data_IF_643529176834
#
_entry.id   IF_643529176834
#
_cell.length_a   1.000
_cell.length_b   1.000
_cell.length_c   1.000
_cell.angle_alpha   90.00
_cell.angle_beta   90.00
_cell.angle_gamma   90.00
#
_symmetry.space_group_name_H-M   'P 1'
#
loop_
_entity.id
_entity.type
_entity.pdbx_description
1 polymer ?
#
# COMPACT_ATOMS: atom_id res chain seq x y z
N UNK A 1 58.87 44.13 -21.58
CA UNK A 1 58.22 42.74 -21.11
C UNK A 1 57.64 42.64 -19.54
N UNK A 2 56.37 42.71 -19.42
CA UNK A 2 55.91 42.66 -18.00
C UNK A 2 55.33 41.36 -18.16
N UNK A 3 55.69 40.31 -16.51
CA UNK A 3 55.23 39.38 -16.35
C UNK A 3 53.77 39.54 -16.14
N UNK A 4 53.20 38.49 -16.24
CA UNK A 4 51.98 37.40 -16.09
C UNK A 4 51.74 37.21 -14.46
N UNK A 5 51.13 37.80 -14.00
CA UNK A 5 51.04 37.50 -12.30
C UNK A 5 49.96 36.36 -12.22
N UNK A 6 50.30 35.39 -11.75
CA UNK A 6 49.50 34.10 -12.08
C UNK A 6 48.83 34.07 -10.55
N UNK A 7 47.10 34.52 -11.14
CA UNK A 7 46.04 34.46 -10.18
C UNK A 7 45.90 33.15 -9.39
N UNK A 8 46.07 32.98 -8.15
CA UNK A 8 45.64 31.32 -7.38
C UNK A 8 44.04 31.07 -8.04
N UNK A 9 44.09 29.89 -9.01
CA UNK A 9 42.46 29.43 -8.41
C UNK A 9 42.25 29.13 -7.43
N UNK A 10 41.05 29.95 -6.88
CA UNK A 10 40.20 29.70 -5.51
C UNK A 10 39.47 27.97 -5.76
N UNK A 11 39.28 27.42 -4.30
CA UNK A 11 38.85 26.02 -4.18
C UNK A 11 37.96 26.01 -5.26
N UNK A 12 37.80 25.02 -6.40
CA UNK A 12 36.73 24.86 -7.15
C UNK A 12 35.37 25.11 -6.10
N UNK A 13 34.32 25.63 -6.40
CA UNK A 13 33.42 25.57 -5.98
C UNK A 13 32.97 23.96 -6.60
N UNK A 14 32.44 23.38 -6.15
CA UNK A 14 31.64 22.29 -6.19
C UNK A 14 30.39 22.24 -7.22
N UNK A 15 30.19 22.45 -8.78
CA UNK A 15 29.21 22.74 -9.15
C UNK A 15 28.07 21.57 -9.00
N UNK A 16 27.30 22.08 -7.81
CA UNK A 16 26.07 21.46 -7.42
C UNK A 16 24.80 21.53 -8.71
N UNK A 17 24.80 20.06 -9.43
CA UNK A 17 23.78 19.46 -10.32
C UNK A 17 23.82 20.67 -11.37
N UNK A 18 24.02 20.48 -12.65
CA UNK A 18 22.97 20.67 -13.62
C UNK A 18 22.77 19.93 -13.65
N UNK A 19 20.73 19.60 -14.24
CA UNK A 19 20.05 18.57 -14.81
C UNK A 19 19.25 19.43 -15.51
N UNK A 20 19.71 18.65 -16.75
CA UNK A 20 19.20 18.91 -17.98
C UNK A 20 17.48 18.26 -17.97
N UNK A 21 16.34 19.24 -18.03
CA UNK A 21 15.25 18.61 -18.23
C UNK A 21 14.48 19.83 -19.87
N UNK A 22 14.23 18.97 -20.89
CA UNK A 22 14.54 19.13 -22.09
C UNK A 22 15.09 19.96 -22.61
N UNK A 23 16.64 19.49 -22.27
CA UNK A 23 17.58 20.71 -22.94
C UNK A 23 18.06 21.69 -22.65
N UNK A 24 17.08 22.45 -21.87
CA UNK A 24 17.51 23.17 -21.14
C UNK A 24 18.25 23.15 -19.81
N UNK A 25 19.46 23.79 -19.37
CA UNK A 25 20.39 23.33 -18.61
C UNK A 25 19.86 24.91 -17.56
N UNK A 26 19.04 24.54 -16.00
CA UNK A 26 18.96 25.02 -15.50
C UNK A 26 19.85 25.25 -13.92
N UNK A 27 20.25 26.14 -13.43
CA UNK A 27 20.88 26.43 -12.27
C UNK A 27 19.48 26.04 -11.54
N UNK A 28 19.99 25.44 -10.35
CA UNK A 28 19.24 25.37 -9.18
C UNK A 28 19.73 26.34 -7.97
N UNK A 29 19.02 27.20 -7.13
CA UNK A 29 19.03 27.85 -6.37
C UNK A 29 19.23 27.11 -4.81
N UNK A 30 18.30 25.71 -4.95
CA UNK A 30 17.80 25.49 -3.97
C UNK A 30 17.87 24.08 -4.06
N UNK A 31 17.83 23.17 -2.70
CA UNK A 31 17.34 21.64 -2.93
C UNK A 31 18.21 20.59 -3.76
N UNK A 32 18.10 19.40 -3.60
CA UNK A 32 18.65 18.37 -4.03
C UNK A 32 17.72 18.09 -5.44
N UNK A 33 17.87 17.56 -6.99
CA UNK A 33 17.35 17.01 -7.27
C UNK A 33 16.72 15.21 -7.03
N UNK A 34 15.26 15.31 -7.76
CA UNK A 34 14.81 14.44 -7.25
C UNK A 34 15.03 13.33 -7.95
N UNK A 35 14.84 12.43 -7.05
CA UNK A 35 15.90 11.03 -7.90
C UNK A 35 17.72 10.87 -7.73
N UNK A 36 18.20 11.76 -7.33
CA UNK A 36 19.52 11.76 -6.93
C UNK A 36 19.46 10.59 -5.85
N UNK A 37 20.62 10.11 -5.80
CA UNK A 37 20.78 9.02 -5.02
C UNK A 37 21.23 9.62 -3.66
N UNK A 38 21.95 10.38 -3.71
CA UNK A 38 21.79 11.36 -2.75
C UNK A 38 21.05 12.08 -1.57
N UNK A 39 19.83 12.32 -2.86
CA UNK A 39 18.92 12.71 -1.69
C UNK A 39 18.18 12.38 -0.75
N UNK A 40 17.30 11.05 -0.73
CA UNK A 40 17.32 10.11 0.42
C UNK A 40 18.07 10.49 1.95
N UNK A 41 19.22 10.29 1.55
CA UNK A 41 20.38 10.93 3.05
C UNK A 41 20.50 11.80 3.29
N UNK A 42 20.86 13.28 2.60
CA UNK A 42 20.51 14.46 2.82
C UNK A 42 19.33 14.74 3.54
N UNK A 43 18.25 14.35 3.12
CA UNK A 43 16.92 14.11 3.38
C UNK A 43 17.11 14.10 5.22
N UNK A 44 17.25 12.91 4.91
CA UNK A 44 17.99 11.95 6.90
C UNK A 44 18.65 13.17 7.41
N UNK A 45 19.48 13.11 7.53
CA UNK A 45 20.36 13.95 7.83
C UNK A 45 19.95 15.56 8.46
N UNK A 46 19.21 16.69 7.32
CA UNK A 46 18.72 17.57 7.76
C UNK A 46 17.29 16.84 9.03
N UNK A 47 16.76 16.28 8.59
CA UNK A 47 15.42 15.35 9.38
C UNK A 47 15.97 15.27 10.98
N UNK A 48 17.14 14.35 11.04
CA UNK A 48 17.58 13.90 12.00
C UNK A 48 17.63 15.37 13.57
N UNK A 49 18.17 16.27 13.16
CA UNK A 49 17.48 17.71 13.61
C UNK A 49 15.97 18.04 14.20
N UNK A 50 15.07 17.64 13.68
CA UNK A 50 13.79 17.38 13.82
C UNK A 50 13.49 16.29 15.19
N UNK A 51 14.01 15.06 14.28
CA UNK A 51 13.89 14.09 15.30
C UNK A 51 14.28 14.50 16.92
N UNK A 52 15.51 15.10 17.00
CA UNK A 52 16.55 15.12 18.06
C UNK A 52 15.77 16.54 18.89
N UNK A 53 14.79 17.63 18.20
CA UNK A 53 13.91 18.76 18.85
C UNK A 53 12.79 17.97 19.40
N UNK A 54 12.41 16.84 18.67
CA UNK A 54 11.20 16.29 19.39
C UNK A 54 11.00 15.33 20.34
N UNK A 55 12.54 14.52 20.52
CA UNK A 55 13.13 14.12 21.75
C UNK A 55 12.81 14.92 22.73
N UNK A 56 13.82 15.72 22.67
CA UNK A 56 14.30 16.81 23.60
C UNK A 56 13.35 17.72 24.27
N UNK A 57 12.19 17.49 23.80
CA UNK A 57 10.89 18.02 23.93
C UNK A 57 10.12 16.81 25.16
N UNK A 58 10.45 15.55 24.84
CA UNK A 58 9.28 14.41 24.89
C UNK A 58 8.14 13.86 24.27
N UNK A 59 8.23 14.29 23.23
CA UNK A 59 7.12 14.30 22.36
C UNK A 59 6.88 12.91 22.02
N UNK A 60 6.11 12.14 21.65
CA UNK A 60 5.66 10.64 20.98
C UNK A 60 5.59 10.80 19.55
N UNK A 61 6.54 10.37 18.98
CA UNK A 61 6.18 10.44 17.58
C UNK A 61 6.76 9.40 16.34
N UNK A 62 6.30 9.66 15.16
CA UNK A 62 6.87 8.28 14.49
C UNK A 62 6.92 8.71 12.75
N UNK A 63 8.19 8.90 12.56
CA UNK A 63 8.25 9.56 11.39
C UNK A 63 8.90 8.43 10.29
N UNK A 64 8.67 8.19 9.09
CA UNK A 64 8.96 7.43 7.97
C UNK A 64 9.28 8.29 6.74
N UNK A 65 10.47 9.09 6.54
CA UNK A 65 11.20 9.79 5.35
C UNK A 65 10.72 11.43 6.02
N UNK A 66 9.70 12.00 5.16
CA UNK A 66 8.45 13.20 5.00
C UNK A 66 7.75 13.54 5.91
N UNK A 67 7.10 11.90 5.87
CA UNK A 67 6.00 11.72 6.89
C UNK A 67 6.35 11.85 7.96
N UNK A 68 6.08 12.68 9.36
CA UNK A 68 6.20 12.73 10.47
C UNK A 68 4.51 12.97 11.34
N UNK A 69 4.22 11.71 12.19
CA UNK A 69 3.05 11.93 13.10
C UNK A 69 3.47 11.91 14.35
N UNK A 70 3.05 12.73 14.92
CA UNK A 70 3.08 13.73 16.68
C UNK A 70 1.27 13.07 17.52
N UNK A 71 1.93 12.31 18.44
CA UNK A 71 0.75 11.98 19.38
C UNK A 71 0.52 12.85 20.55
N UNK A 72 -0.12 13.49 20.73
CA UNK A 72 -0.71 14.21 22.00
C UNK A 72 -1.74 13.86 22.57
N UNK A 73 -1.96 14.20 23.92
CA UNK A 73 -3.57 13.79 24.69
C UNK A 73 -4.72 14.70 24.68
N UNK A 74 -4.33 15.71 24.13
CA UNK A 74 -5.52 17.02 23.88
C UNK A 74 -5.10 17.61 22.41
N UNK A 75 -6.81 18.23 22.14
CA UNK A 75 -6.53 18.97 20.59
C UNK A 75 -5.79 20.23 20.82
N UNK A 76 -6.03 20.95 22.10
CA UNK A 76 -5.09 22.21 22.34
C UNK A 76 -3.52 21.86 22.60
N UNK A 77 -3.61 20.85 23.10
CA UNK A 77 -1.88 20.57 23.45
C UNK A 77 -1.26 20.21 21.48
N UNK A 78 -2.21 19.91 20.84
CA UNK A 78 -2.07 19.42 19.15
C UNK A 78 -1.61 20.87 18.56
N UNK A 79 -2.25 21.96 18.68
CA UNK A 79 -2.43 22.93 17.72
C UNK A 79 -1.27 23.79 18.44
N UNK A 80 -0.62 23.41 20.05
CA UNK A 80 0.25 24.21 20.15
C UNK A 80 1.87 23.70 19.65
N UNK A 81 1.80 22.54 19.72
CA UNK A 81 2.63 21.21 19.07
C UNK A 81 2.94 21.11 17.60
N UNK A 82 1.53 21.42 16.64
CA UNK A 82 1.64 21.17 15.49
C UNK A 82 2.50 23.08 15.11
N UNK A 83 1.86 24.14 15.54
CA UNK A 83 2.49 25.56 15.29
C UNK A 83 3.79 25.49 15.82
N UNK A 84 4.43 25.16 17.33
CA UNK A 84 6.03 25.11 17.53
C UNK A 84 6.68 24.27 16.73
N UNK A 85 6.55 22.89 15.94
CA UNK A 85 6.91 21.95 15.45
C UNK A 85 7.28 22.79 13.74
N UNK A 86 6.24 23.55 13.07
CA UNK A 86 6.31 24.33 11.82
C UNK A 86 6.93 25.59 12.05
N UNK A 87 6.93 26.46 12.83
CA UNK A 87 8.03 27.35 13.38
C UNK A 87 9.52 26.68 13.45
N UNK A 88 9.70 25.93 13.97
CA UNK A 88 11.20 24.84 13.89
C UNK A 88 11.35 24.44 12.89
N UNK A 89 10.47 23.81 11.76
CA UNK A 89 11.06 23.27 10.61
C UNK A 89 11.33 24.46 9.31
N UNK A 90 10.24 25.55 9.41
CA UNK A 90 10.32 26.62 8.70
C UNK A 90 11.47 27.51 9.13
N UNK A 91 11.65 27.82 10.41
CA UNK A 91 12.65 28.76 11.05
C UNK A 91 13.99 28.30 11.15
N UNK A 92 14.30 26.91 11.60
CA UNK A 92 15.60 26.67 11.81
C UNK A 92 15.85 25.54 10.70
N UNK A 93 15.15 24.38 10.24
CA UNK A 93 15.70 23.98 9.41
C UNK A 93 15.54 24.41 7.47
N UNK A 94 14.68 25.45 7.85
CA UNK A 94 14.45 26.22 6.27
C UNK A 94 13.88 25.15 5.23
N UNK A 95 12.67 24.22 6.39
CA UNK A 95 12.32 23.69 5.03
C UNK A 95 10.72 23.95 5.37
N UNK A 96 10.16 23.98 3.79
CA UNK A 96 8.67 24.32 3.74
C UNK A 96 8.02 23.00 3.86
N UNK A 97 6.39 23.57 5.02
CA UNK A 97 6.08 22.54 5.31
C UNK A 97 5.06 22.58 4.35
N UNK A 98 4.01 21.53 4.29
CA UNK A 98 2.66 21.65 3.25
C UNK A 98 1.77 21.63 4.21
N UNK A 99 1.36 22.94 4.33
CA UNK A 99 0.03 23.15 5.13
C UNK A 99 -1.38 22.63 4.96
N UNK A 100 -1.54 22.23 3.58
CA UNK A 100 -2.70 21.40 3.04
C UNK A 100 -2.56 20.38 3.42
N UNK A 101 -1.99 19.23 3.54
CA UNK A 101 -1.80 18.08 3.98
C UNK A 101 -1.49 17.87 5.56
N UNK A 102 -0.67 18.58 6.10
CA UNK A 102 -0.42 19.12 7.66
C UNK A 102 -1.88 19.65 8.33
N UNK A 103 -1.46 18.82 9.69
CA UNK A 103 -3.13 19.70 10.60
C UNK A 103 -3.29 18.58 11.43
N UNK A 104 -4.40 18.48 12.52
CA UNK A 104 -4.27 17.93 13.79
C UNK A 104 -5.71 17.16 13.05
N UNK A 105 -5.42 15.66 13.55
CA UNK A 105 -6.58 14.80 13.29
C UNK A 105 -6.37 13.48 14.13
N UNK A 106 -7.91 13.13 14.59
CA UNK A 106 -8.37 11.84 15.12
C UNK A 106 -7.09 10.66 14.40
N UNK A 107 -6.82 9.45 15.43
CA UNK A 107 -6.16 8.95 14.64
C UNK A 107 -6.86 7.69 13.96
N UNK A 108 -8.30 7.61 14.05
CA UNK A 108 -8.93 6.95 13.01
C UNK A 108 -9.45 7.45 11.72
N UNK A 109 -8.95 9.00 11.72
CA UNK A 109 -8.81 9.50 10.54
C UNK A 109 -7.29 10.04 9.97
N UNK A 110 -6.40 9.84 10.64
CA UNK A 110 -4.82 9.97 10.27
C UNK A 110 -4.91 8.88 9.41
N UNK A 111 -4.03 8.55 8.33
CA UNK A 111 -3.21 7.97 7.82
C UNK A 111 -1.70 8.03 7.94
N UNK A 112 -1.04 6.72 8.03
CA UNK A 112 0.17 6.49 7.85
C UNK A 112 0.38 5.33 7.03
N UNK A 113 1.78 5.62 6.27
CA UNK A 113 1.64 4.26 5.64
C UNK A 113 0.89 3.56 4.56
N UNK A 114 -0.28 4.06 4.67
CA UNK A 114 -1.31 3.21 4.04
C UNK A 114 -1.97 2.66 5.21
N UNK A 115 -1.82 3.11 6.46
CA UNK A 115 -3.14 1.99 7.65
C UNK A 115 -3.53 3.60 8.24
N UNK A 116 -4.82 3.05 8.88
CA UNK A 116 -5.59 4.15 9.71
C UNK A 116 -5.22 3.46 10.96
N UNK A 117 -5.24 4.28 12.51
CA UNK A 117 -5.32 3.28 13.48
C UNK A 117 -6.70 3.62 14.11
N UNK A 118 -7.11 2.58 15.21
CA UNK A 118 -8.82 2.33 15.55
C UNK A 118 -8.47 3.47 16.97
N UNK A 119 -9.20 4.68 17.54
CA UNK A 119 -9.04 5.41 18.31
C UNK A 119 -8.98 5.16 19.49
N UNK A 120 -9.57 3.87 19.76
CA UNK A 120 -8.74 3.27 21.34
C UNK A 120 -8.22 2.57 21.50
N UNK A 121 -7.78 1.54 20.01
CA UNK A 121 -6.99 0.62 20.66
C UNK A 121 -5.59 0.81 19.58
N UNK A 122 -5.24 1.22 19.39
CA UNK A 122 -4.55 1.90 18.60
C UNK A 122 -4.27 0.64 17.38
N UNK A 123 -4.92 -0.25 17.38
CA UNK A 123 -4.82 -1.37 16.40
C UNK A 123 -4.61 -0.79 14.52
N UNK A 124 -3.78 -1.37 14.00
CA UNK A 124 -3.59 -0.73 12.69
C UNK A 124 -4.47 -1.29 11.39
N UNK A 125 -5.26 -0.64 10.81
CA UNK A 125 -6.57 -1.19 10.01
C UNK A 125 -5.85 -0.55 8.14
N UNK A 126 -6.11 -1.40 7.26
CA UNK A 126 -5.93 -1.14 6.09
C UNK A 126 -6.80 0.32 5.88
N UNK A 127 -6.27 1.50 5.23
CA UNK A 127 -7.46 2.73 4.74
C UNK A 127 -8.05 2.07 3.72
N UNK A 128 -8.75 2.85 3.94
CA UNK A 128 -9.90 2.79 2.80
C UNK A 128 -9.40 3.37 1.31
N UNK A 129 -8.47 4.05 1.38
CA UNK A 129 -8.16 4.53 0.05
C UNK A 129 -6.50 3.56 -0.10
N UNK A 130 -6.29 2.81 0.27
CA UNK A 130 -5.43 1.69 0.03
C UNK A 130 -5.77 0.25 -0.35
N UNK A 131 -7.01 0.23 0.25
CA UNK A 131 -8.15 -0.71 -0.56
C UNK A 131 -8.41 -0.25 -2.46
N UNK A 132 -8.92 0.97 -2.13
CA UNK A 132 -9.14 1.57 -3.22
C UNK A 132 -8.57 1.68 -4.50
N UNK A 133 -7.09 1.71 -3.73
CA UNK A 133 -6.15 1.72 -4.78
C UNK A 133 -5.59 0.13 -5.37
N UNK A 134 -5.69 -0.81 -4.64
CA UNK A 134 -5.45 -2.16 -4.74
C UNK A 134 -6.49 -2.71 -6.08
N UNK A 135 -7.81 -2.07 -5.26
CA UNK A 135 -9.12 -2.43 -6.50
C UNK A 135 -8.66 -1.75 -7.74
N UNK A 136 -8.19 -0.56 -7.74
CA UNK A 136 -7.85 0.07 -9.61
C UNK A 136 -6.55 -0.94 -9.89
N UNK A 137 -5.88 -0.94 -9.19
CA UNK A 137 -4.85 -1.94 -9.87
C UNK A 137 -4.98 -3.05 -10.20
N UNK A 138 -6.24 -4.38 -9.54
CA UNK A 138 -6.00 -5.30 -10.31
C UNK A 138 -7.38 -4.91 -10.85
N UNK A 139 -8.39 -4.15 -11.52
CA UNK A 139 -8.97 -3.58 -12.70
C UNK A 139 -8.36 -4.12 -14.05
N UNK A 140 -7.22 -3.57 -14.65
CA UNK A 140 -6.64 -3.80 -15.60
C UNK A 140 -6.76 -5.27 -16.08
N UNK A 141 -6.20 -6.11 -15.30
CA UNK A 141 -5.82 -7.59 -14.63
C UNK A 141 -7.12 -8.04 -15.05
N UNK A 142 -8.08 -7.81 -14.44
CA UNK A 142 -9.37 -8.50 -14.59
C UNK A 142 -10.27 -8.37 -15.18
N UNK A 143 -10.02 -6.88 -16.12
CA UNK A 143 -10.66 -6.24 -17.64
C UNK A 143 -10.18 -7.16 -18.71
N UNK A 144 -8.93 -6.77 -18.64
CA UNK A 144 -7.86 -7.71 -19.78
C UNK A 144 -7.72 -9.04 -19.67
N UNK A 145 -8.41 -9.77 -19.43
CA UNK A 145 -8.70 -10.96 -19.27
C UNK A 145 -9.06 -12.02 -20.81
N UNK A 146 -9.90 -10.94 -21.56
CA UNK A 146 -9.33 -11.37 -22.96
C UNK A 146 -8.39 -11.49 -23.57
N UNK A 147 -8.00 -12.45 -23.94
CA UNK A 147 -6.93 -12.94 -24.84
C UNK A 147 -5.84 -13.68 -23.75
N UNK A 148 -6.02 -13.47 -22.83
CA UNK A 148 -5.18 -14.51 -21.54
C UNK A 148 -5.24 -15.73 -21.38
N UNK A 149 -4.61 -16.48 -21.32
CA UNK A 149 -4.85 -17.53 -20.22
C UNK A 149 -5.59 -17.80 -19.15
N UNK A 150 -6.00 -18.46 -17.97
CA UNK A 150 -6.61 -18.20 -17.12
C UNK A 150 -5.36 -18.07 -16.15
N UNK A 151 -4.08 -19.27 -16.53
CA UNK A 151 -3.23 -19.37 -15.94
C UNK A 151 -2.45 -18.36 -15.65
N UNK A 152 -2.02 -17.35 -16.26
CA UNK A 152 -1.60 -16.11 -16.72
C UNK A 152 -2.26 -15.07 -15.77
N UNK A 153 -3.40 -15.24 -15.72
CA UNK A 153 -4.38 -13.89 -15.54
C UNK A 153 -4.08 -14.00 -13.73
N UNK A 154 -4.05 -15.37 -13.09
CA UNK A 154 -3.86 -15.68 -12.13
C UNK A 154 -2.49 -15.96 -11.07
N UNK A 155 -1.18 -15.93 -12.29
CA UNK A 155 0.50 -15.24 -11.93
C UNK A 155 0.19 -14.10 -11.49
N UNK A 156 -0.30 -13.11 -12.62
CA UNK A 156 -0.06 -11.63 -12.45
C UNK A 156 -1.08 -11.75 -10.93
N UNK A 157 -2.54 -11.99 -11.18
CA UNK A 157 -3.18 -11.53 -9.12
C UNK A 157 -1.77 -11.95 -8.41
N UNK A 158 -1.15 -12.62 -7.89
CA UNK A 158 -0.49 -13.74 -7.20
C UNK A 158 0.14 -12.89 -6.92
N UNK A 159 0.93 -12.52 -7.91
CA UNK A 159 2.42 -11.18 -7.36
C UNK A 159 1.71 -10.13 -6.81
N UNK A 160 0.83 -9.88 -7.22
CA UNK A 160 0.61 -8.23 -6.41
C UNK A 160 -0.17 -8.65 -5.12
N UNK A 161 -0.90 -9.73 -5.16
CA UNK A 161 -2.06 -9.60 -3.82
C UNK A 161 -1.04 -10.63 -2.90
N UNK A 162 0.32 -10.97 -3.25
CA UNK A 162 1.35 -11.81 -2.19
C UNK A 162 1.90 -10.08 -1.93
N UNK A 163 2.94 -9.44 -2.54
CA UNK A 163 3.58 -8.26 -1.62
C UNK A 163 2.49 -7.27 -1.26
N UNK A 164 0.59 -7.11 -1.74
CA UNK A 164 0.19 -6.24 -0.87
C UNK A 164 -0.69 -7.01 0.35
N UNK A 165 -0.37 -8.31 0.42
CA UNK A 165 -0.76 -9.08 1.60
C UNK A 165 0.41 -9.03 2.80
N UNK A 166 1.41 -8.91 2.39
CA UNK A 166 2.82 -9.19 3.31
C UNK A 166 2.81 -7.46 3.82
N UNK A 167 2.80 -6.65 2.61
CA UNK A 167 2.72 -5.33 3.87
C UNK A 167 1.77 -4.84 4.62
N UNK A 168 0.83 -5.10 4.13
CA UNK A 168 -0.77 -5.24 5.27
C UNK A 168 -0.90 -6.34 6.07
N UNK A 169 -0.06 -6.76 6.63
CA UNK A 169 -0.25 -8.08 7.37
C UNK A 169 -0.54 -7.70 8.68
N UNK A 170 -0.04 -6.37 9.20
CA UNK A 170 -0.41 -5.87 10.56
C UNK A 170 -1.61 -5.71 11.20
N UNK A 171 -2.81 -5.25 9.45
CA UNK A 171 -4.24 -5.38 9.78
C UNK A 171 -4.51 -7.43 10.05
N UNK A 172 -5.11 -7.15 11.16
CA UNK A 172 -5.32 -8.39 11.83
C UNK A 172 -7.01 -9.07 11.34
N UNK A 173 -7.69 -8.07 10.28
CA UNK A 173 -9.12 -8.51 10.21
C UNK A 173 -9.67 -9.13 9.09
N UNK A 174 -9.65 -10.24 8.99
CA UNK A 174 -9.76 -11.30 8.13
C UNK A 174 -11.03 -11.14 7.08
N UNK A 175 -11.74 -9.85 7.57
CA UNK A 175 -12.95 -9.43 6.53
C UNK A 175 -12.40 -8.93 5.20
N UNK A 176 -11.45 -7.53 5.28
CA UNK A 176 -10.90 -6.84 4.31
C UNK A 176 -10.62 -8.10 3.49
N UNK A 177 -9.31 -9.21 3.84
CA UNK A 177 -8.78 -10.12 2.99
C UNK A 177 -9.95 -10.92 2.09
N UNK A 178 -11.20 -11.60 3.00
CA UNK A 178 -12.13 -11.97 2.15
C UNK A 178 -12.98 -11.38 1.41
N UNK A 179 -12.68 -9.97 1.32
CA UNK A 179 -13.98 -9.26 0.65
C UNK A 179 -13.01 -8.80 -0.84
N UNK A 180 -11.27 -8.86 -0.66
CA UNK A 180 -10.61 -9.42 -1.80
C UNK A 180 -10.44 -10.66 -2.67
N UNK A 181 -10.73 -11.48 -2.14
CA UNK A 181 -10.91 -12.99 -2.24
C UNK A 181 -12.30 -13.39 -3.11
N UNK A 182 -13.22 -12.80 -2.23
CA UNK A 182 -14.44 -13.05 -3.23
C UNK A 182 -14.85 -12.24 -4.27
N UNK A 183 -14.26 -11.11 -4.37
CA UNK A 183 -14.55 -9.93 -5.35
C UNK A 183 -13.22 -10.77 -6.91
N UNK A 184 -12.25 -11.29 -6.54
CA UNK A 184 -11.45 -12.05 -7.28
C UNK A 184 -11.83 -13.47 -7.46
N UNK A 185 -12.35 -14.10 -6.99
CA UNK A 185 -13.14 -15.34 -7.26
C UNK A 185 -14.04 -15.05 -8.40
N UNK A 186 -15.20 -14.21 -8.03
CA UNK A 186 -16.08 -14.01 -8.95
C UNK A 186 -15.62 -13.33 -10.14
N UNK A 187 -14.68 -12.11 -10.77
CA UNK A 187 -14.10 -12.34 -11.63
C UNK A 187 -13.47 -13.14 -12.64
N UNK A 188 -12.55 -14.15 -11.56
CA UNK A 188 -12.18 -15.32 -12.62
C UNK A 188 -13.09 -16.69 -12.67
N UNK A 189 -14.15 -16.76 -11.69
CA UNK A 189 -15.60 -17.17 -12.53
C UNK A 189 -16.16 -16.52 -13.87
N UNK A 190 -16.09 -15.42 -13.85
CA UNK A 190 -16.68 -14.90 -14.84
C UNK A 190 -16.10 -15.05 -16.38
N UNK A 191 -14.67 -14.65 -16.00
CA UNK A 191 -13.42 -15.29 -17.20
C UNK A 191 -13.83 -16.55 -17.85
N UNK A 192 -14.15 -17.63 -16.33
CA UNK A 192 -14.24 -19.02 -17.23
C UNK A 192 -15.18 -19.21 -17.84
N UNK A 193 -16.25 -18.72 -17.48
CA UNK A 193 -17.62 -18.82 -18.04
C UNK A 193 -17.79 -18.07 -19.73
N UNK A 194 -16.98 -17.11 -19.77
CA UNK A 194 -16.90 -16.19 -21.25
C UNK A 194 -15.69 -17.03 -22.20
N UNK A 195 -14.92 -17.94 -21.05
CA UNK A 195 -14.00 -18.92 -22.05
C UNK A 195 -14.81 -20.03 -22.68
N UNK A 196 -15.85 -20.35 -22.02
CA UNK A 196 -16.69 -21.75 -22.38
C UNK A 196 -18.06 -20.74 -23.65
N UNK A 197 -17.25 -20.69 -24.59
CA UNK A 197 -18.47 -19.81 -25.77
C UNK A 197 -20.12 -20.52 -25.43
N UNK A 198 -20.17 -21.86 -25.80
CA UNK A 198 -21.17 -22.66 -26.58
C UNK A 198 -21.28 -23.30 -25.00
N UNK A 199 -22.79 -23.58 -25.24
CA UNK A 199 -23.20 -24.37 -24.24
C UNK A 199 -23.37 -25.78 -23.89
N UNK A 200 -23.25 -26.52 -25.18
CA UNK A 200 -22.23 -27.49 -24.72
C UNK A 200 -21.00 -27.59 -24.30
N UNK A 201 -20.24 -26.94 -24.53
CA UNK A 201 -18.63 -26.81 -23.83
C UNK A 201 -18.92 -26.57 -22.23
N UNK A 202 -20.06 -26.02 -21.70
CA UNK A 202 -20.46 -25.48 -20.45
C UNK A 202 -21.06 -26.62 -19.65
N UNK A 203 -21.78 -27.10 -19.99
CA UNK A 203 -22.49 -28.34 -19.81
C UNK A 203 -21.86 -29.25 -19.69
N UNK A 204 -20.62 -29.70 -20.58
CA UNK A 204 -19.34 -30.62 -20.38
C UNK A 204 -18.88 -30.07 -18.84
N UNK A 205 -18.37 -29.05 -18.71
CA UNK A 205 -17.04 -28.42 -17.75
C UNK A 205 -18.21 -28.59 -16.47
N UNK A 206 -19.15 -28.47 -16.86
CA UNK A 206 -19.74 -28.27 -15.20
C UNK A 206 -20.06 -29.52 -15.03
N UNK A 207 -20.28 -30.56 -15.44
CA UNK A 207 -20.46 -32.11 -15.48
C UNK A 207 -18.88 -32.79 -14.87
N UNK A 208 -17.81 -32.41 -15.55
CA UNK A 208 -16.59 -32.45 -15.62
C UNK A 208 -16.31 -32.05 -13.84
N UNK A 209 -17.11 -31.26 -13.27
CA UNK A 209 -16.80 -30.73 -11.69
C UNK A 209 -17.70 -31.17 -10.74
N UNK A 210 -18.60 -32.41 -11.22
CA UNK A 210 -19.31 -32.34 -10.58
C UNK A 210 -20.70 -32.10 -9.96
N UNK A 211 -21.13 -31.47 -11.10
CA UNK A 211 -22.47 -30.63 -11.40
C UNK A 211 -23.54 -32.34 -12.03
N UNK A 212 -24.74 -32.24 -11.29
CA UNK A 212 -25.42 -33.49 -12.21
C UNK A 212 -25.92 -32.61 -13.76
N UNK A 213 -26.41 -33.99 -14.20
CA UNK A 213 -26.31 -33.48 -15.94
C UNK A 213 -27.52 -32.79 -16.07
N UNK A 214 -28.43 -33.02 -15.49
CA UNK A 214 -29.53 -31.77 -15.67
C UNK A 214 -29.53 -31.16 -15.21
N UNK A 215 -28.81 -30.40 -14.23
CA UNK A 215 -28.52 -28.85 -13.80
C UNK A 215 -27.01 -28.26 -14.74
N UNK A 216 -26.78 -29.15 -14.75
CA UNK A 216 -25.18 -28.95 -15.83
C UNK A 216 -25.92 -28.49 -16.78
N UNK A 217 -27.12 -29.12 -17.88
CA UNK A 217 -27.80 -28.53 -19.01
C UNK A 217 -28.57 -27.12 -18.83
N UNK A 218 -29.35 -26.72 -18.02
CA UNK A 218 -30.31 -26.39 -17.37
C UNK A 218 -29.27 -25.32 -17.26
N UNK A 219 -28.10 -25.11 -16.75
CA UNK A 219 -27.11 -23.88 -16.11
C UNK A 219 -26.50 -23.45 -17.24
N UNK A 220 -26.62 -24.58 -18.54
CA UNK A 220 -25.34 -24.14 -19.83
C UNK A 220 -26.54 -23.20 -20.76
N UNK A 221 -27.88 -23.28 -20.81
CA UNK A 221 -28.75 -22.51 -21.51
C UNK A 221 -29.15 -21.37 -21.06
N UNK A 222 -29.29 -21.25 -19.86
CA UNK A 222 -29.71 -19.62 -19.09
C UNK A 222 -30.17 -18.45 -19.37
N UNK A 223 -29.71 -18.83 -20.45
CA UNK A 223 -29.64 -17.02 -21.48
C UNK A 223 -28.93 -15.83 -20.24
N UNK A 224 -28.26 -15.99 -19.19
CA UNK A 224 -28.01 -15.23 -18.09
C UNK A 224 -26.40 -14.68 -18.84
N UNK A 225 -26.63 -13.44 -18.80
CA UNK A 225 -24.77 -13.33 -18.62
C UNK A 225 -23.79 -13.57 -17.71
N UNK A 226 -22.17 -13.02 -18.69
CA UNK A 226 -21.19 -14.03 -17.81
C UNK A 226 -21.00 -13.71 -16.15
N UNK A 227 -21.65 -12.20 -15.71
CA UNK A 227 -21.59 -11.13 -14.26
C UNK A 227 -22.78 -12.30 -13.46
N UNK A 228 -23.70 -12.49 -14.12
CA UNK A 228 -24.65 -13.29 -13.27
C UNK A 228 -24.32 -14.65 -12.97
N UNK A 229 -23.52 -15.39 -14.03
CA UNK A 229 -23.66 -16.73 -13.85
C UNK A 229 -21.84 -16.84 -12.88
N UNK A 230 -21.53 -15.98 -12.96
CA UNK A 230 -20.13 -16.40 -12.16
C UNK A 230 -20.89 -15.79 -10.56
N UNK A 231 -21.46 -15.37 -10.64
CA UNK A 231 -22.12 -15.36 -8.93
C UNK A 231 -23.15 -16.08 -8.96
N UNK A 232 -23.68 -17.38 -9.45
CA UNK A 232 -24.83 -18.56 -9.70
C UNK A 232 -24.02 -19.90 -9.09
N UNK A 233 -25.11 -20.46 -8.17
CA UNK A 233 -25.13 -21.94 -7.41
C UNK A 233 -24.24 -23.10 -7.89
N UNK A 234 -24.40 -22.95 -9.74
CA UNK A 234 -23.99 -24.13 -10.09
C UNK A 234 -22.39 -23.40 -10.53
N UNK A 235 -21.78 -22.29 -10.98
CA UNK A 235 -20.48 -21.76 -10.53
C UNK A 235 -20.00 -22.14 -9.09
N UNK A 236 -20.71 -21.84 -8.62
CA UNK A 236 -19.84 -21.78 -7.11
C UNK A 236 -19.72 -22.83 -6.85
N UNK A 237 -20.55 -23.86 -6.93
CA UNK A 237 -20.21 -25.39 -6.58
C UNK A 237 -19.88 -26.00 -7.46
N UNK A 238 -19.02 -25.36 -8.79
CA UNK A 238 -17.81 -25.86 -9.85
C UNK A 238 -16.49 -25.51 -9.62
N UNK A 239 -16.67 -24.30 -9.09
CA UNK A 239 -15.36 -23.82 -8.48
C UNK A 239 -15.88 -23.35 -7.14
N UNK A 240 -15.78 -24.32 -5.83
CA UNK A 240 -15.86 -23.84 -4.93
C UNK A 240 -14.42 -23.52 -4.38
N UNK A 241 -14.16 -22.37 -4.33
CA UNK A 241 -13.27 -21.27 -3.53
C UNK A 241 -13.69 -20.87 -1.71
N UNK A 242 -13.10 -21.64 -1.03
CA UNK A 242 -13.07 -21.14 0.43
C UNK A 242 -13.70 -22.46 1.43
N UNK A 243 -13.11 -22.42 2.41
CA UNK A 243 -13.17 -23.51 3.57
C UNK A 243 -13.11 -25.09 3.43
N UNK A 244 -13.40 -25.57 2.38
CA UNK A 244 -13.02 -27.01 2.49
C UNK A 244 -11.46 -27.32 2.37
N UNK A 245 -10.55 -27.81 3.39
CA UNK A 245 -9.12 -28.78 3.35
C UNK A 245 -9.72 -29.81 3.13
N UNK A 246 -9.73 -29.96 1.57
CA UNK A 246 -9.79 -31.34 1.06
C UNK A 246 -8.49 -31.56 -0.28
N UNK A 247 -7.87 -32.38 -0.22
CA UNK A 247 -6.58 -32.82 -0.66
C UNK A 247 -6.30 -32.35 -1.96
N UNK A 248 -7.09 -31.29 -2.95
CA UNK A 248 -6.94 -31.42 -4.29
C UNK A 248 -6.16 -29.58 -3.88
N UNK A 249 -5.31 -29.51 -3.38
CA UNK A 249 -4.70 -28.30 -3.30
C UNK A 249 -3.95 -27.70 -4.08
N UNK A 250 -3.91 -28.05 -5.24
CA UNK A 250 -3.21 -27.35 -6.38
C UNK A 250 -3.41 -26.86 -7.81
N UNK A 251 -4.72 -26.37 -7.95
CA UNK A 251 -5.43 -25.67 -9.02
C UNK A 251 -5.52 -23.66 -8.65
N UNK A 252 -6.05 -23.20 -7.36
CA UNK A 252 -6.60 -22.03 -7.30
C UNK A 252 -6.01 -21.30 -5.90
N UNK A 253 -4.69 -21.82 -5.01
CA UNK A 253 -4.87 -21.32 -3.94
C UNK A 253 -3.54 -20.07 -4.07
N UNK A 254 -4.34 -18.93 -4.15
CA UNK A 254 -3.85 -18.37 -3.68
C UNK A 254 -3.23 -17.92 -2.33
N UNK A 255 -1.82 -18.38 -2.09
CA UNK A 255 -1.96 -18.97 -0.45
C UNK A 255 -1.59 -18.20 0.19
N UNK A 256 -2.99 -17.89 1.15
CA UNK A 256 -3.28 -17.15 2.58
C UNK A 256 -2.09 -18.73 3.32
N UNK A 257 -1.18 -18.14 3.56
CA UNK A 257 0.10 -18.97 4.47
C UNK A 257 -0.29 -18.43 5.70
N UNK A 258 -0.60 -18.87 6.71
CA UNK A 258 -0.88 -18.55 8.16
C UNK A 258 0.79 -19.07 9.00
N UNK A 259 1.55 -18.30 8.45
CA UNK A 259 2.65 -18.69 9.42
C UNK A 259 3.03 -17.39 10.12
N UNK A 260 3.59 -17.26 11.51
CA UNK A 260 3.73 -17.15 12.75
C UNK A 260 4.80 -16.19 12.46
N UNK A 261 4.60 -14.50 11.96
CA UNK A 261 5.55 -13.36 11.81
C UNK A 261 5.95 -12.64 13.35
N UNK A 262 5.62 -13.59 14.06
CA UNK A 262 6.02 -12.97 15.60
C UNK A 262 7.31 -12.29 16.19
N UNK A 263 8.45 -12.78 15.23
CA UNK A 263 10.14 -12.83 16.12
C UNK A 263 10.65 -11.43 14.91
N UNK A 264 10.22 -11.05 14.25
CA UNK A 264 11.13 -10.03 13.22
C UNK A 264 11.17 -8.04 13.09
N UNK A 265 10.19 -8.06 14.02
CA UNK A 265 10.19 -6.24 14.17
C UNK A 265 10.28 -5.96 15.57
N UNK A 266 10.89 -5.46 16.21
CA UNK A 266 11.35 -4.92 17.78
C UNK A 266 10.01 -3.97 17.22
N UNK A 267 9.76 -4.44 18.58
CA UNK A 267 8.19 -3.30 19.57
C UNK A 267 8.53 -2.32 19.76
N UNK A 268 8.21 -1.20 18.68
CA UNK A 268 8.50 0.33 19.66
C UNK A 268 7.63 0.51 21.18
N UNK A 269 8.36 0.08 22.31
CA UNK A 269 8.01 -0.03 23.42
C UNK A 269 7.79 1.40 23.93
N UNK A 270 6.64 1.99 24.53
CA UNK A 270 6.37 2.81 24.59
C UNK A 270 7.42 3.40 26.17
N UNK A 271 8.64 4.11 26.07
CA UNK A 271 9.35 4.45 27.73
C UNK A 271 8.20 5.24 28.43
N UNK A 272 7.47 4.75 29.41
CA UNK A 272 6.76 5.47 30.27
C UNK A 272 6.59 5.04 31.61
N UNK A 273 7.23 4.68 32.57
CA UNK A 273 7.01 4.42 33.51
C UNK A 273 5.74 5.42 34.26
N UNK A 274 5.13 4.56 34.73
CA UNK A 274 4.26 5.15 35.84
C UNK A 274 4.75 6.26 36.60
N UNK A 275 4.34 8.00 37.16
CA UNK A 275 5.16 8.31 37.96
C UNK A 275 4.18 7.89 39.03
N UNK A 276 4.57 7.36 39.90
CA UNK A 276 4.10 7.61 41.47
C UNK A 276 4.33 8.69 42.36
N UNK A 277 3.59 9.64 42.27
CA UNK A 277 4.03 10.59 42.72
C UNK A 277 2.81 10.51 44.55
N UNK A 278 3.65 10.75 45.23
CA UNK A 278 3.00 10.76 46.51
C UNK A 278 2.61 11.96 46.90
#
# INVERSE_FOLDING_TARGET
MPGQTDQGQGPAEADWALFAQNDLISLREEGTPQGSNLSPILSLIVLDELDKHLESRGLSFCRYADDCNLFVSSRQAGERVLEKTIKFIEGTLKLRVNRSKSGLFRPSKSKFLGYTFVGTSGAPRVAKASFARLMYKLKPILRRGRGRSLLGTIKALTMILRGWRTYYALDDRKEVFERIDIHIRRHLRKLVWRAWKRPTTRERELRRRGLPSELAWKSSVNGCGPWWNANAPHMRKAFPFGRRRTKTRRQFNVHTGSGALSDKYPACHPTGDPITGT
#
